data_IF_012682002162
#
_entry.id   IF_012682002162
#
_cell.length_a   1.000
_cell.length_b   1.000
_cell.length_c   1.000
_cell.angle_alpha   90.00
_cell.angle_beta   90.00
_cell.angle_gamma   90.00
#
_symmetry.space_group_name_H-M   'P 1'
#
loop_
_entity.id
_entity.type
_entity.pdbx_description
1 polymer ?
#
# COMPACT_ATOMS: atom_id res chain seq x y z
N UNK A 1 -2.40 -37.89 29.39
CA UNK A 1 -3.59 -36.66 28.51
C UNK A 1 -4.37 -35.84 29.62
N UNK A 2 -4.28 -34.17 29.90
CA UNK A 2 -5.45 -33.78 29.39
C UNK A 2 -4.53 -32.45 28.30
N UNK A 3 -5.90 -32.37 27.76
CA UNK A 3 -5.95 -31.32 26.70
C UNK A 3 -5.91 -29.85 27.70
N UNK A 4 -5.01 -28.70 27.51
CA UNK A 4 -5.46 -27.53 27.82
C UNK A 4 -5.46 -26.85 26.49
N UNK A 5 -6.68 -26.53 26.17
CA UNK A 5 -7.05 -25.23 25.15
C UNK A 5 -6.98 -24.15 25.89
N UNK A 6 -6.34 -23.51 26.64
CA UNK A 6 -6.46 -21.82 26.61
C UNK A 6 -6.94 -20.82 25.61
N UNK A 7 -8.00 -20.18 25.76
CA UNK A 7 -9.02 -19.67 25.40
C UNK A 7 -8.14 -18.26 24.56
N UNK A 8 -8.01 -18.47 23.54
CA UNK A 8 -7.80 -17.43 21.55
C UNK A 8 -8.89 -16.13 22.49
N UNK A 9 -8.65 -14.60 22.86
CA UNK A 9 -9.26 -13.92 22.58
C UNK A 9 -8.46 -12.66 23.71
N UNK A 10 -7.78 -12.20 22.80
CA UNK A 10 -7.49 -10.55 23.45
C UNK A 10 -8.33 -9.96 21.96
N UNK A 11 -9.08 -8.86 23.10
CA UNK A 11 -9.82 -7.98 22.37
C UNK A 11 -9.07 -6.93 21.94
N UNK A 12 -8.69 -6.72 20.07
CA UNK A 12 -8.62 -5.28 19.73
C UNK A 12 -9.00 -4.36 19.75
N UNK A 13 -8.36 -3.54 21.45
CA UNK A 13 -8.85 -2.42 21.96
C UNK A 13 -8.13 -1.56 20.97
N UNK A 14 -8.30 -1.30 19.83
CA UNK A 14 -7.71 0.19 19.48
C UNK A 14 -8.38 0.97 19.41
N UNK A 15 -7.89 2.08 20.70
CA UNK A 15 -7.85 2.99 21.31
C UNK A 15 -7.53 4.17 20.02
N UNK A 16 -8.63 5.25 19.78
CA UNK A 16 -8.52 6.09 18.95
C UNK A 16 -7.89 6.90 19.28
N UNK A 17 -6.29 7.18 18.54
CA UNK A 17 -5.35 7.96 18.88
C UNK A 17 -5.79 9.13 18.08
N UNK A 18 -6.59 9.59 18.03
CA UNK A 18 -7.13 10.32 16.02
C UNK A 18 -8.22 11.12 16.69
N UNK A 19 -8.32 12.20 17.33
CA UNK A 19 -9.25 13.03 17.70
C UNK A 19 -9.75 13.51 16.51
N UNK A 20 -11.06 13.38 16.32
CA UNK A 20 -11.85 13.49 15.16
C UNK A 20 -12.15 15.03 14.81
N UNK A 21 -11.59 15.10 13.51
CA UNK A 21 -12.27 16.62 13.34
C UNK A 21 -12.78 16.39 11.58
N UNK A 22 -13.72 17.13 11.36
CA UNK A 22 -15.25 16.78 10.65
C UNK A 22 -14.88 17.65 9.34
N UNK A 23 -14.50 17.20 8.10
CA UNK A 23 -14.71 17.58 6.57
C UNK A 23 -14.93 16.68 5.58
N UNK A 24 -15.42 16.98 4.60
CA UNK A 24 -15.95 15.98 3.70
C UNK A 24 -14.74 14.31 3.11
N UNK A 25 -13.79 14.50 3.79
CA UNK A 25 -12.69 13.27 4.09
C UNK A 25 -12.24 13.27 5.10
N UNK A 26 -12.45 12.77 6.34
CA UNK A 26 -12.55 12.84 7.89
C UNK A 26 -10.62 12.28 7.69
N UNK A 27 -10.03 12.03 9.13
CA UNK A 27 -8.66 10.93 9.41
C UNK A 27 -9.06 9.81 9.30
N UNK A 28 -9.96 9.27 9.91
CA UNK A 28 -10.15 7.97 9.50
C UNK A 28 -10.21 7.40 8.46
N UNK A 29 -10.65 8.23 7.41
CA UNK A 29 -10.94 8.11 5.90
C UNK A 29 -10.02 7.81 5.56
N UNK A 30 -8.67 8.70 5.80
CA UNK A 30 -7.40 8.89 5.03
C UNK A 30 -6.59 7.29 5.35
N UNK A 31 -6.75 7.27 6.93
CA UNK A 31 -5.75 5.67 7.13
C UNK A 31 -6.78 4.26 6.76
N UNK A 32 -7.99 4.33 6.23
CA UNK A 32 -8.37 3.23 5.95
C UNK A 32 -7.96 3.22 4.60
N UNK A 33 -7.63 4.44 3.68
CA UNK A 33 -7.39 4.35 2.53
C UNK A 33 -5.88 4.37 2.36
N UNK A 34 -5.02 4.60 3.05
CA UNK A 34 -3.46 5.19 3.06
C UNK A 34 -2.43 4.13 2.62
N UNK A 35 -2.69 2.48 2.39
CA UNK A 35 -2.38 1.39 1.75
C UNK A 35 -2.31 2.11 0.10
N UNK A 36 -3.53 1.87 -0.02
CA UNK A 36 -4.04 1.82 -1.85
C UNK A 36 -3.53 3.59 -1.74
N UNK A 37 -3.26 4.55 -1.43
CA UNK A 37 -2.86 5.87 -1.65
C UNK A 37 -1.18 5.94 -1.74
N UNK A 38 -0.46 4.71 -1.11
CA UNK A 38 0.80 4.68 -0.97
C UNK A 38 1.59 3.93 -2.57
N UNK A 39 0.05 2.82 -2.53
CA UNK A 39 0.00 1.84 -4.03
C UNK A 39 0.04 2.40 -5.08
N UNK A 40 -0.43 3.17 -5.38
CA UNK A 40 -1.67 4.35 -6.03
C UNK A 40 -2.51 3.55 -6.79
N UNK A 41 -2.94 2.50 -6.37
CA UNK A 41 -4.39 2.05 -6.30
C UNK A 41 -5.84 2.95 -6.07
N UNK A 42 -5.73 3.94 -5.78
CA UNK A 42 -6.92 4.79 -5.62
C UNK A 42 -7.18 5.47 -6.52
N UNK A 43 -8.90 5.32 -6.80
CA UNK A 43 -9.76 6.01 -8.02
C UNK A 43 -8.65 7.50 -7.81
N UNK A 44 -9.12 8.27 -9.03
CA UNK A 44 -8.46 9.51 -8.71
C UNK A 44 -9.49 10.68 -8.20
N UNK A 45 -11.14 10.49 -8.24
CA UNK A 45 -11.74 11.41 -7.33
C UNK A 45 -11.28 11.38 -5.93
N UNK A 46 -10.99 9.88 -5.35
CA UNK A 46 -10.65 9.30 -3.75
C UNK A 46 -9.35 10.22 -3.54
N UNK A 47 -8.57 9.98 -4.48
CA UNK A 47 -6.98 10.10 -4.07
C UNK A 47 -7.40 11.86 -4.10
N UNK A 48 -8.08 12.92 -4.98
CA UNK A 48 -8.07 14.45 -4.93
C UNK A 48 -8.68 14.66 -3.61
N UNK A 49 -9.98 14.26 -2.95
CA UNK A 49 -10.75 14.64 -1.70
C UNK A 49 -9.45 14.16 -0.70
N UNK A 50 -8.35 13.05 -0.89
CA UNK A 50 -7.32 12.78 0.47
C UNK A 50 -5.95 13.50 0.31
N UNK A 51 -5.74 14.09 -0.80
CA UNK A 51 -5.09 15.00 -1.27
C UNK A 51 -5.34 16.15 -0.83
N UNK A 52 -6.70 16.95 -0.92
CA UNK A 52 -7.15 18.19 -0.25
C UNK A 52 -6.94 18.09 1.63
N UNK A 53 -7.42 17.01 1.70
CA UNK A 53 -7.47 16.34 3.31
C UNK A 53 -5.78 16.63 3.94
N UNK A 54 -4.97 16.00 3.17
CA UNK A 54 -3.32 16.35 3.69
C UNK A 54 -3.37 17.54 3.69
N UNK A 55 -3.82 18.23 2.74
CA UNK A 55 -3.54 19.96 2.85
C UNK A 55 -3.57 20.79 4.04
N UNK A 56 -5.05 20.25 4.17
CA UNK A 56 -5.35 20.61 5.78
C UNK A 56 -5.58 20.33 7.05
N UNK A 57 -4.77 18.81 7.29
CA UNK A 57 -4.51 18.54 8.13
C UNK A 57 -3.18 17.85 8.68
N UNK A 58 -2.61 18.29 9.16
CA UNK A 58 -0.76 18.23 9.66
C UNK A 58 -0.84 16.78 10.43
N UNK A 59 -1.82 16.38 10.99
CA UNK A 59 -1.36 14.79 11.85
C UNK A 59 -1.73 13.86 10.82
N UNK A 60 -2.90 13.93 9.73
CA UNK A 60 -2.83 12.86 9.01
C UNK A 60 -1.34 13.22 8.10
N UNK A 61 -1.06 14.31 7.37
CA UNK A 61 0.12 13.73 6.80
C UNK A 61 1.35 13.40 7.72
N UNK A 62 1.43 13.57 8.79
CA UNK A 62 2.51 13.10 9.45
C UNK A 62 2.11 11.41 9.89
N UNK A 63 1.18 10.78 9.91
CA UNK A 63 0.69 9.71 9.48
C UNK A 63 0.86 8.91 8.39
N UNK A 64 0.62 9.67 6.99
CA UNK A 64 1.49 9.25 5.85
C UNK A 64 2.86 9.16 6.33
N UNK A 65 3.61 10.02 6.33
CA UNK A 65 4.46 9.98 6.52
C UNK A 65 5.56 8.54 7.17
N UNK A 66 4.99 8.48 8.01
CA UNK A 66 5.30 7.59 8.84
C UNK A 66 5.31 5.76 8.66
N UNK A 67 3.84 5.92 7.44
CA UNK A 67 3.57 4.73 7.17
C UNK A 67 4.85 4.34 5.79
N UNK A 68 5.00 6.05 5.38
CA UNK A 68 5.81 6.04 3.98
C UNK A 68 7.25 5.15 4.72
N UNK A 69 7.56 6.08 5.66
CA UNK A 69 9.40 5.67 6.41
C UNK A 69 9.34 4.00 6.58
N UNK A 70 7.86 3.14 7.30
CA UNK A 70 7.82 2.19 7.80
C UNK A 70 7.79 1.48 6.34
N UNK A 71 7.57 1.39 5.20
CA UNK A 71 7.34 0.78 4.02
C UNK A 71 9.26 0.84 3.72
N UNK A 72 9.61 2.22 3.46
CA UNK A 72 11.02 2.41 3.25
C UNK A 72 11.91 1.18 3.84
N UNK A 73 11.97 1.30 5.31
CA UNK A 73 12.52 0.89 6.44
C UNK A 73 12.83 -0.86 6.78
N UNK A 74 11.25 -1.45 5.86
CA UNK A 74 10.64 -3.01 5.97
C UNK A 74 11.57 -3.09 4.56
N UNK A 75 10.91 -2.55 3.37
CA UNK A 75 10.73 -2.75 2.15
C UNK A 75 12.51 -2.33 1.44
N UNK A 76 13.41 -2.03 2.33
CA UNK A 76 14.81 -1.85 2.21
C UNK A 76 15.41 -2.72 1.37
N UNK A 77 14.89 -4.04 0.25
CA UNK A 77 15.53 -4.44 -0.50
C UNK A 77 16.27 -3.67 -1.39
N UNK A 78 17.50 -3.61 -1.25
CA UNK A 78 18.08 -3.52 -2.38
C UNK A 78 17.64 -4.28 -3.54
N UNK A 79 17.63 -3.54 -5.18
CA UNK A 79 16.67 -4.31 -5.82
C UNK A 79 17.62 -5.40 -6.47
N UNK A 80 17.37 -6.59 -6.17
CA UNK A 80 18.53 -7.81 -6.28
C UNK A 80 18.73 -7.72 -7.92
N UNK A 81 19.60 -7.99 -8.19
CA UNK A 81 20.28 -8.15 -9.69
C UNK A 81 19.93 -9.04 -10.09
N UNK A 82 18.41 -9.37 -11.27
CA UNK A 82 18.11 -10.03 -11.75
C UNK A 82 19.26 -11.16 -12.87
N UNK A 83 19.34 -12.33 -12.41
CA UNK A 83 20.21 -13.10 -12.74
C UNK A 83 20.11 -13.06 -14.42
N UNK A 84 21.61 -12.63 -14.91
CA UNK A 84 21.38 -12.72 -16.57
C UNK A 84 20.48 -13.60 -17.39
N UNK A 85 20.76 -15.28 -17.18
CA UNK A 85 19.69 -16.00 -17.70
C UNK A 85 18.21 -16.12 -17.38
N UNK A 86 17.75 -15.45 -16.38
CA UNK A 86 16.46 -14.74 -16.24
C UNK A 86 15.74 -13.83 -16.93
N UNK A 87 17.26 -13.13 -17.18
CA UNK A 87 16.64 -11.52 -17.64
C UNK A 87 16.69 -11.76 -19.44
N UNK A 88 17.50 -12.59 -19.66
CA UNK A 88 17.22 -12.95 -21.18
C UNK A 88 16.11 -13.60 -21.84
N UNK A 89 15.77 -14.85 -20.98
CA UNK A 89 14.61 -15.56 -20.91
C UNK A 89 13.49 -14.54 -20.94
N UNK A 90 13.01 -13.85 -20.14
CA UNK A 90 12.34 -12.79 -19.76
C UNK A 90 12.16 -11.95 -21.08
N UNK A 91 13.25 -11.68 -22.04
CA UNK A 91 13.42 -10.76 -23.12
C UNK A 91 12.99 -11.59 -23.77
N UNK A 92 13.57 -12.41 -24.42
CA UNK A 92 12.88 -13.61 -25.27
C UNK A 92 11.25 -13.38 -25.20
N UNK A 93 10.84 -14.33 -24.30
CA UNK A 93 9.21 -14.50 -24.24
C UNK A 93 8.54 -13.15 -24.64
N UNK A 94 9.03 -11.92 -23.53
CA UNK A 94 8.44 -10.76 -24.36
C UNK A 94 8.58 -10.13 -25.98
N UNK A 95 10.30 -10.62 -26.25
CA UNK A 95 9.82 -10.14 -28.13
C UNK A 95 8.72 -11.44 -28.72
N UNK A 96 8.88 -12.87 -28.17
CA UNK A 96 8.12 -13.75 -28.91
C UNK A 96 6.37 -13.01 -29.10
N UNK A 97 5.77 -12.49 -27.83
CA UNK A 97 4.52 -12.35 -27.64
C UNK A 97 4.36 -11.01 -28.02
N UNK A 98 5.14 -10.29 -28.29
CA UNK A 98 5.08 -8.97 -29.63
C UNK A 98 4.72 -9.25 -30.22
N UNK A 99 5.65 -10.11 -31.21
CA UNK A 99 5.49 -10.37 -32.64
C UNK A 99 4.29 -11.19 -32.79
N UNK A 100 4.28 -11.95 -32.41
CA UNK A 100 2.55 -13.15 -32.03
C UNK A 100 1.37 -11.91 -32.07
N UNK A 101 1.35 -10.67 -30.98
CA UNK A 101 0.66 -9.48 -31.45
C UNK A 101 0.78 -8.92 -32.57
N UNK A 102 1.74 -8.52 -32.93
CA UNK A 102 2.01 -7.67 -34.92
C UNK A 102 1.44 -8.68 -35.87
N UNK A 103 1.80 -9.72 -35.61
CA UNK A 103 1.07 -10.73 -36.57
C UNK A 103 0.03 -11.19 -36.42
N UNK A 104 -1.01 -10.55 -35.57
CA UNK A 104 -2.55 -10.39 -35.59
C UNK A 104 -3.36 -9.32 -35.86
N UNK A 105 -2.47 -8.37 -36.54
CA UNK A 105 -2.86 -7.00 -36.65
C UNK A 105 -3.12 -7.08 -38.29
#
# INVERSE_FOLDING_TARGET
MPAVAGPAQTPAETEPLLSARQNELNCKSVIREISNYLDGELEPSVKQELEQHLEDCDDCKVVVDQVRLTVDVFCDSKPVELPSDIKSRLHEALRRKMKEKGNQA
#
